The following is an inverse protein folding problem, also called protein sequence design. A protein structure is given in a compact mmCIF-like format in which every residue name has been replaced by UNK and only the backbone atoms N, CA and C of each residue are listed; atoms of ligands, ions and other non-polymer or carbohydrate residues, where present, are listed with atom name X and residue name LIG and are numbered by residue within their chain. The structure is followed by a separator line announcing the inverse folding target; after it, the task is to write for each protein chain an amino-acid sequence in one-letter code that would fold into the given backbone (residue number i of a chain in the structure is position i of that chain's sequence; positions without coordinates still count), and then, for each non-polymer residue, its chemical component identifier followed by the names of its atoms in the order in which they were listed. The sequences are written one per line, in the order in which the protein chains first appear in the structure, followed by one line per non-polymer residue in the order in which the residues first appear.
data_IF_282773908689
#
_entry.id   IF_282773908689
#
_cell.length_a   1.000
_cell.length_b   1.000
_cell.length_c   1.000
_cell.angle_alpha   90.00
_cell.angle_beta   90.00
_cell.angle_gamma   90.00
#
_symmetry.space_group_name_H-M   'P 1'
#
loop_
_entity.id
_entity.type
_entity.pdbx_description
1 polymer ?
#
# COMPACT_ATOMS: atom_id res chain seq x y z
N UNK A 1 -15.98 -62.14 24.18
CA UNK A 1 -16.88 -62.81 23.09
C UNK A 1 -16.70 -61.88 22.24
N UNK A 2 -16.69 -62.15 21.07
CA UNK A 2 -16.95 -61.45 19.34
C UNK A 2 -15.85 -60.62 19.42
N UNK A 3 -14.84 -60.73 18.39
CA UNK A 3 -14.15 -60.61 17.43
C UNK A 3 -14.33 -59.38 16.64
N UNK A 4 -13.55 -58.17 16.73
CA UNK A 4 -13.10 -57.39 15.79
C UNK A 4 -13.11 -57.68 14.63
N UNK A 5 -13.11 -57.61 13.12
CA UNK A 5 -12.51 -57.57 11.82
C UNK A 5 -11.35 -56.47 11.51
N UNK A 6 -10.50 -56.55 11.68
CA UNK A 6 -9.40 -55.95 11.08
C UNK A 6 -9.62 -55.74 9.16
N UNK A 7 -9.89 -54.51 8.79
CA UNK A 7 -9.93 -54.18 7.55
C UNK A 7 -9.05 -53.14 7.25
N UNK A 8 -8.07 -53.69 6.57
CA UNK A 8 -6.42 -52.51 6.02
C UNK A 8 -7.11 -52.49 4.71
N UNK A 9 -7.56 -51.39 4.94
CA UNK A 9 -7.50 -50.32 3.19
C UNK A 9 -5.77 -50.32 2.70
N UNK A 10 -5.37 -50.58 1.88
CA UNK A 10 -4.18 -49.82 1.20
C UNK A 10 -4.79 -48.57 0.26
N UNK A 11 -4.35 -47.62 0.61
CA UNK A 11 -4.83 -46.43 -0.33
C UNK A 11 -3.36 -46.09 -0.90
N UNK A 12 -3.34 -46.36 -2.68
CA UNK A 12 -2.29 -46.41 -3.22
C UNK A 12 -2.66 -44.90 -3.14
N UNK A 13 -1.38 -43.83 -3.00
CA UNK A 13 -1.85 -42.21 -3.67
C UNK A 13 -0.21 -42.38 -4.91
N UNK A 14 -0.92 -42.32 -5.69
CA UNK A 14 0.00 -41.77 -7.08
C UNK A 14 0.37 -40.47 -6.96
N UNK A 15 1.50 -40.66 -6.58
CA UNK A 15 2.39 -38.82 -7.12
C UNK A 15 2.56 -38.67 -8.57
N UNK A 16 2.09 -37.96 -8.95
CA UNK A 16 2.09 -37.59 -10.40
C UNK A 16 3.62 -36.30 -10.49
N UNK A 17 4.75 -37.12 -10.12
CA UNK A 17 5.31 -36.23 -10.34
C UNK A 17 5.85 -35.09 -11.72
N UNK A 18 5.21 -34.15 -12.14
CA UNK A 18 5.09 -33.50 -13.36
C UNK A 18 7.01 -33.14 -13.86
N UNK A 19 7.38 -33.92 -14.78
CA UNK A 19 8.27 -33.93 -15.35
C UNK A 19 8.62 -33.21 -16.06
N UNK A 20 9.71 -31.74 -15.73
CA UNK A 20 9.90 -31.00 -16.55
C UNK A 20 10.69 -31.52 -17.62
N UNK A 21 10.12 -31.39 -18.84
CA UNK A 21 11.03 -31.58 -19.85
C UNK A 21 11.91 -30.89 -20.53
N UNK A 22 13.29 -31.84 -20.68
CA UNK A 22 14.36 -30.91 -20.98
C UNK A 22 14.18 -31.20 -22.49
N UNK A 23 14.47 -29.85 -22.74
CA UNK A 23 14.63 -29.63 -24.49
C UNK A 23 15.16 -30.64 -24.89
N UNK A 24 14.99 -31.56 -25.67
CA UNK A 24 16.21 -32.48 -26.69
C UNK A 24 17.34 -31.66 -26.81
N UNK A 25 18.17 -31.79 -26.72
CA UNK A 25 19.62 -31.33 -27.13
C UNK A 25 19.47 -31.98 -28.33
N UNK A 26 18.69 -31.76 -29.66
CA UNK A 26 19.20 -32.59 -31.14
C UNK A 26 20.94 -32.60 -31.31
N UNK A 27 21.27 -33.43 -30.86
CA UNK A 27 22.86 -33.41 -31.85
C UNK A 27 22.90 -33.71 -32.99
N UNK A 28 23.57 -32.74 -33.59
CA UNK A 28 23.23 -32.09 -35.55
C UNK A 28 24.12 -33.55 -35.91
N UNK A 29 23.39 -34.54 -36.60
CA UNK A 29 23.82 -35.66 -37.17
C UNK A 29 24.15 -34.56 -38.35
N UNK A 30 25.19 -35.48 -39.26
CA UNK A 30 25.76 -35.30 -40.50
C UNK A 30 24.79 -35.08 -41.44
N UNK A 31 25.10 -33.55 -41.85
CA UNK A 31 23.57 -33.28 -43.03
C UNK A 31 22.83 -32.03 -43.33
N UNK A 32 22.43 -31.68 -41.96
CA UNK A 32 21.39 -30.51 -41.98
C UNK A 32 22.12 -29.41 -42.43
N UNK A 33 21.58 -28.13 -43.07
CA UNK A 33 21.82 -26.88 -43.06
C UNK A 33 21.63 -25.87 -42.10
N UNK A 34 22.65 -25.43 -41.28
CA UNK A 34 22.55 -24.85 -39.75
C UNK A 34 21.59 -23.50 -40.32
N UNK A 35 20.30 -23.59 -39.89
CA UNK A 35 19.42 -22.19 -40.28
C UNK A 35 19.51 -21.16 -39.28
N UNK A 36 20.77 -20.25 -38.97
CA UNK A 36 20.56 -19.02 -38.65
C UNK A 36 19.95 -18.27 -38.34
N UNK A 37 19.00 -18.63 -37.44
CA UNK A 37 18.01 -17.07 -37.51
C UNK A 37 18.78 -16.22 -36.87
N UNK A 38 19.13 -14.97 -37.58
CA UNK A 38 19.13 -14.06 -37.09
C UNK A 38 18.35 -13.22 -35.84
N UNK A 39 18.92 -12.94 -34.63
CA UNK A 39 18.64 -12.50 -33.36
C UNK A 39 17.62 -11.17 -33.70
N UNK A 40 16.49 -11.64 -33.38
CA UNK A 40 14.79 -10.42 -33.57
C UNK A 40 15.27 -9.61 -33.12
N UNK A 41 15.56 -8.18 -34.46
CA UNK A 41 15.92 -6.78 -34.32
C UNK A 41 14.99 -6.39 -32.91
N UNK A 42 15.51 -5.96 -31.65
CA UNK A 42 14.66 -5.18 -30.86
C UNK A 42 13.62 -4.31 -31.16
N UNK A 43 12.77 -4.64 -30.70
CA UNK A 43 11.92 -4.03 -31.18
C UNK A 43 11.98 -2.27 -30.27
N UNK A 44 11.63 -0.97 -31.18
CA UNK A 44 12.22 -0.12 -30.72
C UNK A 44 11.09 0.51 -29.05
N UNK A 45 12.19 0.57 -28.15
CA UNK A 45 11.35 0.75 -26.92
C UNK A 45 10.18 1.80 -27.00
N UNK A 46 9.40 2.17 -26.68
CA UNK A 46 8.66 3.16 -26.57
C UNK A 46 9.13 4.52 -25.83
N UNK A 47 9.03 5.31 -27.05
CA UNK A 47 9.52 6.31 -26.16
C UNK A 47 9.03 6.95 -24.98
N UNK A 48 9.57 7.25 -23.98
CA UNK A 48 8.88 7.43 -22.36
C UNK A 48 7.84 8.69 -22.74
N UNK A 49 6.52 8.56 -22.47
CA UNK A 49 5.72 9.02 -22.56
C UNK A 49 5.56 10.24 -21.91
N UNK A 50 5.66 11.64 -22.16
CA UNK A 50 5.94 12.72 -21.69
C UNK A 50 4.81 12.89 -20.02
N UNK A 51 5.91 12.92 -19.39
CA UNK A 51 5.23 13.22 -17.95
C UNK A 51 4.19 13.97 -17.85
N UNK A 52 3.04 14.45 -17.76
CA UNK A 52 2.76 16.23 -17.41
C UNK A 52 3.17 17.24 -16.72
N UNK A 53 3.43 17.92 -16.76
CA UNK A 53 4.17 18.71 -16.35
C UNK A 53 2.87 19.82 -15.30
N UNK A 54 2.37 19.23 -14.16
CA UNK A 54 1.53 19.88 -13.55
C UNK A 54 2.29 20.95 -13.09
N UNK A 55 1.64 22.23 -13.38
CA UNK A 55 2.21 23.84 -12.82
C UNK A 55 2.31 23.05 -11.19
N UNK A 56 2.68 24.17 -10.22
CA UNK A 56 2.78 24.23 -8.91
C UNK A 56 1.35 23.58 -8.59
N UNK A 57 1.47 23.09 -7.15
CA UNK A 57 0.60 22.51 -6.65
C UNK A 57 -0.07 23.96 -5.83
N UNK A 58 -1.56 24.03 -5.88
CA UNK A 58 -2.07 24.98 -4.80
C UNK A 58 -2.48 24.31 -3.83
N UNK A 59 -2.63 25.13 -2.57
CA UNK A 59 -3.03 24.63 -1.31
C UNK A 59 -4.61 24.69 -1.36
N UNK A 60 -5.35 23.43 -1.09
CA UNK A 60 -6.65 23.45 -0.49
C UNK A 60 -7.66 24.68 0.12
N UNK A 61 -8.62 24.92 -0.03
CA UNK A 61 -9.26 25.79 0.16
C UNK A 61 -9.31 25.39 2.11
N UNK A 62 -9.70 24.40 2.30
CA UNK A 62 -10.34 23.83 3.74
C UNK A 62 -9.71 22.29 3.90
N UNK A 63 -9.90 21.83 5.13
CA UNK A 63 -9.68 20.77 5.71
C UNK A 63 -10.80 19.89 5.79
N UNK A 64 -11.34 18.63 5.23
CA UNK A 64 -12.32 17.93 5.13
C UNK A 64 -13.21 17.58 5.98
N UNK A 65 -14.04 17.37 6.28
CA UNK A 65 -14.80 16.54 7.66
C UNK A 65 -14.50 15.30 7.74
N UNK A 66 -14.19 14.72 8.51
CA UNK A 66 -14.41 13.03 8.97
C UNK A 66 -15.31 12.30 9.80
N UNK A 67 -15.64 11.47 10.24
CA UNK A 67 -16.40 10.60 10.76
C UNK A 67 -15.56 10.84 11.85
N UNK A 68 -14.68 10.96 12.43
CA UNK A 68 -14.11 10.87 13.87
C UNK A 68 -14.75 12.68 14.89
N UNK A 69 -15.05 12.11 16.03
CA UNK A 69 -15.72 13.37 16.81
C UNK A 69 -14.52 14.48 16.78
N UNK A 70 -13.56 14.31 17.05
CA UNK A 70 -12.33 15.17 17.37
C UNK A 70 -12.12 16.24 15.41
N UNK A 71 -12.21 15.21 14.85
CA UNK A 71 -12.36 16.11 13.29
C UNK A 71 -10.73 16.12 13.14
N UNK A 72 -10.61 17.03 11.52
CA UNK A 72 -9.16 17.71 11.44
C UNK A 72 -9.14 18.97 12.20
N UNK A 73 -7.79 19.11 12.20
CA UNK A 73 -7.12 20.67 12.71
C UNK A 73 -6.73 21.03 11.70
N UNK A 74 -6.52 22.60 11.27
CA UNK A 74 -6.27 23.14 10.36
C UNK A 74 -5.65 24.13 10.95
N UNK A 75 -3.75 23.69 10.46
CA UNK A 75 -2.90 24.37 10.66
C UNK A 75 -2.11 25.27 9.60
N UNK A 76 -2.76 25.65 8.69
CA UNK A 76 -2.96 26.41 7.35
C UNK A 76 -2.12 25.64 6.56
N UNK A 77 -0.90 26.77 5.72
CA UNK A 77 -0.81 26.20 4.56
C UNK A 77 1.16 25.77 4.43
N UNK A 78 1.67 24.89 4.09
CA UNK A 78 2.85 24.86 3.66
C UNK A 78 3.51 25.09 2.79
N UNK A 79 4.84 25.98 2.12
CA UNK A 79 4.91 25.76 0.96
C UNK A 79 6.35 24.69 1.34
N UNK A 80 6.44 24.66 -0.39
CA UNK A 80 7.13 23.52 -0.82
C UNK A 80 7.82 23.62 -2.11
N UNK A 81 8.66 23.11 -3.05
CA UNK A 81 9.50 23.16 -4.25
C UNK A 81 8.16 22.53 -5.33
N UNK A 82 7.33 22.01 -4.88
CA UNK A 82 6.09 21.32 -5.90
C UNK A 82 4.92 22.07 -5.65
N UNK A 83 4.87 23.21 -4.79
CA UNK A 83 4.27 23.94 -4.48
C UNK A 83 3.26 24.30 -3.31
N UNK A 84 1.81 24.77 -2.92
CA UNK A 84 1.48 25.09 -1.54
C UNK A 84 0.67 23.89 -1.03
N UNK A 85 0.53 23.48 -0.09
CA UNK A 85 -0.44 22.40 0.64
C UNK A 85 -1.17 22.93 1.62
N UNK A 86 -2.40 22.72 2.11
CA UNK A 86 -3.08 22.55 3.06
C UNK A 86 -3.01 21.61 3.87
N UNK A 87 -2.74 22.17 5.37
CA UNK A 87 -2.05 21.25 6.38
C UNK A 87 -3.69 20.98 7.58
N UNK A 88 -3.28 20.12 7.48
CA UNK A 88 -4.80 19.17 8.39
C UNK A 88 -3.97 18.13 8.77
N UNK A 89 -4.12 18.51 10.58
CA UNK A 89 -3.97 17.79 12.05
C UNK A 89 -4.44 16.57 12.07
N UNK A 90 -4.13 15.39 12.01
CA UNK A 90 -4.66 14.17 12.19
C UNK A 90 -4.96 14.23 14.02
N UNK A 91 -6.00 13.72 14.39
CA UNK A 91 -6.60 13.33 16.05
C UNK A 91 -5.43 12.39 16.25
N UNK A 92 -5.00 12.94 17.81
CA UNK A 92 -4.43 12.06 18.67
C UNK A 92 -4.59 10.42 18.48
N UNK A 93 -6.41 10.57 18.39
CA UNK A 93 -6.95 8.83 18.88
C UNK A 93 -8.29 9.23 17.32
N UNK A 94 -8.24 7.75 16.59
CA UNK A 94 -9.30 8.19 15.67
C UNK A 94 -10.24 7.08 16.86
N UNK A 95 -11.26 7.57 17.39
CA UNK A 95 -12.44 6.83 18.06
C UNK A 95 -13.59 6.31 17.45
N UNK A 96 -13.82 6.58 15.85
CA UNK A 96 -14.68 6.46 14.81
C UNK A 96 -14.14 5.69 13.67
N UNK A 97 -14.52 4.84 13.01
CA UNK A 97 -14.14 4.84 11.33
C UNK A 97 -14.50 5.67 10.43
N UNK A 98 -13.52 6.22 9.96
CA UNK A 98 -13.09 7.37 9.43
C UNK A 98 -12.59 7.37 8.36
N UNK A 99 -12.39 7.56 7.03
CA UNK A 99 -12.19 8.05 5.94
C UNK A 99 -10.77 9.58 5.75
N UNK A 100 -9.68 9.02 5.60
CA UNK A 100 -9.14 10.31 4.65
C UNK A 100 -9.02 10.70 3.58
N UNK A 101 -10.32 11.17 2.91
CA UNK A 101 -10.16 11.42 1.39
C UNK A 101 -9.00 12.10 1.12
N UNK A 102 -8.31 11.54 -0.57
CA UNK A 102 -7.89 12.57 -1.40
C UNK A 102 -8.38 13.56 -1.99
N UNK A 103 -7.96 15.20 -1.24
CA UNK A 103 -8.34 16.24 -1.76
C UNK A 103 -6.51 16.96 -2.26
N UNK A 104 -6.69 17.50 -3.77
CA UNK A 104 -5.51 17.83 -3.96
C UNK A 104 -4.97 19.13 -3.59
N UNK A 105 -3.82 19.02 -3.24
CA UNK A 105 -3.33 20.17 -2.82
C UNK A 105 -3.22 20.04 -1.21
N UNK A 106 -3.41 19.03 -0.29
CA UNK A 106 -4.04 18.63 0.97
C UNK A 106 -2.83 17.19 1.08
N UNK A 107 -2.17 18.01 2.53
CA UNK A 107 -1.30 17.09 3.17
C UNK A 107 -2.15 17.04 5.03
N UNK A 108 -2.24 15.35 5.11
CA UNK A 108 -2.72 15.01 6.42
C UNK A 108 -1.01 15.38 7.49
N UNK A 109 -0.87 16.18 8.63
CA UNK A 109 -0.11 15.92 9.83
C UNK A 109 -0.04 15.20 10.60
N UNK A 110 0.67 14.19 11.11
CA UNK A 110 0.89 13.12 12.45
C UNK A 110 1.82 14.77 13.21
N UNK A 111 0.90 14.58 14.55
CA UNK A 111 1.31 15.68 15.08
C UNK A 111 1.85 14.84 16.66
N UNK A 112 2.89 13.76 16.43
CA UNK A 112 3.20 12.84 17.86
C UNK A 112 2.13 11.79 17.34
N UNK A 113 2.09 10.84 18.20
CA UNK A 113 1.51 9.54 18.27
C UNK A 113 -0.29 9.89 18.11
N UNK A 114 -0.34 8.96 16.86
CA UNK A 114 -1.84 8.80 16.37
C UNK A 114 -2.13 7.57 16.45
N UNK A 115 -3.42 7.19 17.27
CA UNK A 115 -3.98 5.61 17.39
C UNK A 115 -5.13 5.57 16.64
N UNK A 116 -5.33 4.22 15.88
CA UNK A 116 -6.35 3.85 15.62
C UNK A 116 -6.85 3.33 16.35
N UNK A 117 -8.35 3.07 16.90
CA UNK A 117 -8.93 2.90 17.72
C UNK A 117 -8.12 2.44 19.12
N UNK A 118 -8.84 1.91 20.69
CA UNK A 118 -8.27 1.78 21.41
C UNK A 118 -8.13 0.41 21.85
N UNK A 119 -6.99 -0.04 22.17
CA UNK A 119 -6.38 -1.51 22.70
C UNK A 119 -8.00 -2.53 23.18
N UNK A 120 -7.79 -3.39 21.77
CA UNK A 120 -8.82 -4.86 22.93
C UNK A 120 -8.34 -5.56 23.45
N UNK A 121 -7.09 -6.03 23.57
CA UNK A 121 -6.39 -6.74 24.17
C UNK A 121 -6.20 -8.39 23.34
N UNK A 122 -5.30 -8.96 24.10
CA UNK A 122 -4.98 -9.84 23.35
C UNK A 122 -6.48 -11.47 22.62
N UNK A 123 -7.29 -10.49 23.32
CA UNK A 123 -8.50 -11.97 23.02
C UNK A 123 -9.92 -10.65 22.45
N UNK A 124 -10.20 -10.90 21.34
CA UNK A 124 -11.34 -10.25 20.53
C UNK A 124 -12.91 -10.42 21.64
N UNK A 125 -12.99 -9.07 21.68
CA UNK A 125 -14.27 -9.07 22.94
C UNK A 125 -15.53 -8.03 22.11
N UNK A 126 -17.14 -8.07 22.61
CA UNK A 126 -17.87 -7.58 22.33
C UNK A 126 -17.82 -5.75 22.30
N UNK A 127 -16.70 -5.21 23.52
CA UNK A 127 -16.17 -4.22 23.89
C UNK A 127 -14.91 -3.54 22.73
N UNK A 128 -14.63 -4.59 22.20
CA UNK A 128 -13.24 -3.76 21.07
C UNK A 128 -13.97 -2.61 20.56
N UNK A 129 -13.36 -1.71 20.09
CA UNK A 129 -13.77 -0.26 19.40
C UNK A 129 -14.13 -0.87 17.76
N UNK A 130 -12.90 -1.84 17.22
CA UNK A 130 -13.39 -1.90 16.00
C UNK A 130 -13.35 -1.12 14.98
N UNK A 131 -12.51 -0.03 15.13
CA UNK A 131 -12.34 1.18 14.66
C UNK A 131 -11.78 1.14 13.14
N UNK A 132 -11.92 1.31 11.83
CA UNK A 132 -11.51 1.45 10.99
C UNK A 132 -11.02 2.54 9.92
N UNK A 133 -9.23 2.39 10.00
CA UNK A 133 -9.38 3.76 9.41
C UNK A 133 -8.67 3.84 7.95
N UNK A 134 -9.68 4.37 6.67
CA UNK A 134 -9.44 4.31 5.63
C UNK A 134 -8.49 5.44 4.85
N UNK A 135 -7.41 5.30 4.53
CA UNK A 135 -6.99 6.23 3.43
C UNK A 135 -7.21 5.99 2.01
N UNK A 136 -7.36 7.21 1.18
CA UNK A 136 -8.01 6.97 -0.52
C UNK A 136 -6.58 7.00 -0.98
N UNK A 137 -6.71 6.55 -2.25
CA UNK A 137 -5.70 6.60 -2.90
C UNK A 137 -4.95 7.79 -3.04
N UNK A 138 -3.72 8.22 -3.45
CA UNK A 138 -3.41 9.79 -3.75
C UNK A 138 -3.09 10.60 -2.22
N UNK A 139 -3.72 9.90 -1.28
CA UNK A 139 -3.36 10.83 0.10
C UNK A 139 -1.81 10.60 0.71
N UNK A 140 -1.83 11.97 1.05
CA UNK A 140 0.15 12.23 1.11
C UNK A 140 -0.10 12.35 3.14
N UNK A 141 0.68 11.43 3.75
CA UNK A 141 0.91 11.85 5.35
C UNK A 141 2.33 12.25 5.06
N UNK A 142 2.27 13.23 6.38
CA UNK A 142 3.68 14.16 6.29
C UNK A 142 4.10 13.61 8.10
N UNK A 143 4.68 14.05 8.65
CA UNK A 143 5.39 13.70 9.89
C UNK A 143 6.64 14.46 10.09
N UNK A 144 6.94 14.87 11.81
CA UNK A 144 8.12 15.08 12.30
C UNK A 144 8.11 14.77 13.18
N UNK A 145 9.34 15.12 13.73
CA UNK A 145 10.23 14.42 14.84
C UNK A 145 9.79 12.92 15.17
N UNK A 146 9.06 12.04 16.23
CA UNK A 146 9.38 10.63 16.35
C UNK A 146 7.95 10.81 16.38
N UNK A 147 6.82 11.48 15.12
CA UNK A 147 5.53 11.06 15.02
C UNK A 147 5.39 9.77 14.55
N UNK A 148 4.17 9.13 14.72
CA UNK A 148 3.83 7.47 13.79
C UNK A 148 2.16 7.48 14.18
N UNK A 149 1.99 6.85 13.29
CA UNK A 149 0.45 5.93 13.52
C UNK A 149 0.79 4.67 14.01
N UNK A 150 -0.20 4.25 14.58
CA UNK A 150 -0.59 3.12 15.66
C UNK A 150 -1.83 2.27 15.44
N UNK A 151 -2.05 1.63 15.25
CA UNK A 151 -3.10 0.35 14.95
C UNK A 151 -3.11 -0.14 16.18
N UNK A 152 -4.52 0.06 16.74
CA UNK A 152 -4.32 -0.68 18.23
C UNK A 152 -5.12 -1.99 18.12
N UNK A 153 -4.96 -2.85 18.69
CA UNK A 153 -5.65 -4.38 18.69
C UNK A 153 -7.06 -4.00 18.86
N UNK A 154 -7.91 -4.90 17.36
CA UNK A 154 -9.09 -5.10 17.83
C UNK A 154 -9.66 -3.99 16.18
N UNK A 155 -8.59 -3.15 16.11
CA UNK A 155 -8.64 -2.04 14.68
C UNK A 155 -8.07 -2.19 13.35
N UNK A 156 -8.52 -1.56 12.36
CA UNK A 156 -7.83 -2.01 11.49
C UNK A 156 -7.46 -0.46 10.46
N UNK A 157 -6.29 -1.14 9.34
CA UNK A 157 -6.14 0.40 8.47
C UNK A 157 -6.38 0.11 6.72
N UNK A 158 -7.09 0.88 6.59
CA UNK A 158 -6.70 0.40 4.57
C UNK A 158 -6.40 1.38 3.91
N UNK A 159 -5.10 1.25 3.62
CA UNK A 159 -4.66 2.32 3.10
C UNK A 159 -4.04 1.82 1.50
N UNK A 160 -4.74 1.02 0.40
CA UNK A 160 -4.57 0.89 -0.58
C UNK A 160 -4.46 2.09 -1.15
N UNK A 161 -3.22 1.94 -1.89
CA UNK A 161 -2.63 3.15 -2.84
C UNK A 161 -2.96 2.47 -4.29
N UNK A 162 -3.23 3.39 -5.55
CA UNK A 162 -3.03 2.52 -6.59
C UNK A 162 -1.42 3.06 -7.62
N UNK A 163 -1.33 1.97 -8.41
CA UNK A 163 -0.12 2.87 -9.29
C UNK A 163 0.17 4.51 -9.86
N UNK A 164 -1.18 4.49 -10.10
CA UNK A 164 -1.43 5.85 -10.44
C UNK A 164 -1.59 7.45 -9.45
N UNK A 165 -1.74 6.69 -8.15
CA UNK A 165 -2.16 7.36 -7.04
C UNK A 165 -1.81 6.64 -5.79
N UNK A 166 -0.34 6.41 -5.90
CA UNK A 166 0.02 6.01 -4.09
C UNK A 166 -0.57 6.39 -3.04
N UNK A 167 -0.35 6.13 -2.00
CA UNK A 167 -0.25 6.88 -0.42
C UNK A 167 1.00 6.71 -0.08
N UNK A 168 1.26 8.84 -0.09
CA UNK A 168 2.44 9.01 0.29
C UNK A 168 2.88 9.46 1.91
N UNK A 169 3.93 8.22 2.66
CA UNK A 169 4.30 8.65 4.14
C UNK A 169 5.23 9.49 4.14
N UNK A 170 5.41 10.45 4.26
CA UNK A 170 7.14 11.45 4.34
C UNK A 170 7.27 12.29 5.65
N UNK A 171 8.44 13.03 5.10
CA UNK A 171 8.85 14.12 6.23
C UNK A 171 8.42 15.25 5.86
N UNK A 172 7.61 15.85 6.66
CA UNK A 172 7.62 17.80 6.49
C UNK A 172 8.54 18.14 5.99
N UNK A 173 9.75 17.80 5.93
CA UNK A 173 11.21 18.15 5.35
C UNK A 173 11.59 17.85 4.30
N UNK A 174 10.54 16.65 3.85
CA UNK A 174 10.63 16.52 2.57
C UNK A 174 9.44 17.44 1.39
N UNK A 175 8.61 17.73 1.97
CA UNK A 175 7.47 18.38 1.58
C UNK A 175 8.05 20.27 1.30
N UNK A 176 8.84 20.46 2.65
CA UNK A 176 9.11 22.32 2.38
C UNK A 176 10.44 21.80 1.11
N UNK A 177 11.15 20.53 1.46
CA UNK A 177 12.16 20.75 0.24
C UNK A 177 13.90 21.19 1.59
N UNK A 178 13.46 20.96 2.57
CA UNK A 178 14.67 21.13 3.36
C UNK A 178 15.00 19.89 3.52
N UNK A 179 16.91 20.39 3.71
CA UNK A 179 17.94 19.01 3.68
C UNK A 179 17.93 18.57 5.22
N UNK A 180 17.77 17.29 6.01
CA UNK A 180 18.02 16.72 6.55
C UNK A 180 19.39 16.70 6.95
#
# INVERSE_FOLDING_TARGET
MTNFHRSLVLGCSALALASCGADEIVSPGTGGDIIINPPATPAPTPAPTPTPTSGPVTAAAECPTIANTAGLSDEGTLSGPTGEYRVCILPALFSASSTLPFVEGLVYRMNGRVDVGTDGGPTATANDSNVELTIEPGAIIIASGSSFLNVNRGNTIQANGTSSRPIIFTSVNNVTGDKL
#
